data_IF_405458645229
#
_entry.id   IF_405458645229
#
_cell.length_a   1.000
_cell.length_b   1.000
_cell.length_c   1.000
_cell.angle_alpha   90.00
_cell.angle_beta   90.00
_cell.angle_gamma   90.00
#
_symmetry.space_group_name_H-M   'P 1'
#
loop_
_entity.id
_entity.type
_entity.pdbx_description
1 polymer ?
#
# COMPACT_ATOMS: atom_id res chain seq x y z
N UNK A 1 28.07 -41.25 3.15
CA UNK A 1 26.31 -41.38 3.29
C UNK A 1 25.27 -40.45 4.10
N UNK A 2 25.37 -39.19 3.80
CA UNK A 2 24.75 -38.17 4.06
C UNK A 2 23.14 -37.93 3.71
N UNK A 3 22.51 -38.46 4.65
CA UNK A 3 20.90 -38.12 4.39
C UNK A 3 20.52 -36.46 3.80
N UNK A 4 19.94 -35.96 2.92
CA UNK A 4 19.66 -35.29 2.58
C UNK A 4 18.50 -35.09 3.41
N UNK A 5 18.31 -33.54 4.12
CA UNK A 5 17.36 -33.13 5.05
C UNK A 5 16.27 -32.91 4.01
N UNK A 6 15.04 -33.59 3.91
CA UNK A 6 13.85 -32.69 3.14
C UNK A 6 13.74 -31.75 3.75
N UNK A 7 14.33 -30.38 3.31
CA UNK A 7 13.37 -29.08 3.91
C UNK A 7 11.90 -29.23 3.96
N UNK A 8 11.06 -29.22 4.91
CA UNK A 8 9.76 -29.36 5.34
C UNK A 8 9.17 -28.03 4.84
N UNK A 9 8.76 -27.33 4.00
CA UNK A 9 7.99 -26.23 4.08
C UNK A 9 7.33 -26.20 5.36
N UNK A 10 7.09 -24.94 6.18
CA UNK A 10 5.92 -24.49 6.97
C UNK A 10 4.80 -24.65 6.51
N UNK A 11 3.44 -24.62 7.67
CA UNK A 11 2.37 -24.01 7.51
C UNK A 11 2.11 -22.78 6.87
N UNK A 12 2.50 -22.03 6.95
CA UNK A 12 2.59 -20.56 6.52
C UNK A 12 2.88 -20.45 4.94
N UNK A 13 4.57 -20.95 4.98
CA UNK A 13 4.67 -20.96 3.35
C UNK A 13 3.63 -20.96 2.56
N UNK A 14 3.42 -22.57 2.95
CA UNK A 14 2.52 -23.31 2.06
C UNK A 14 1.28 -22.55 1.85
N UNK A 15 0.41 -21.97 3.03
CA UNK A 15 -0.52 -20.93 2.57
C UNK A 15 -0.59 -20.04 1.46
N UNK A 16 0.60 -19.29 1.43
CA UNK A 16 0.91 -18.44 0.74
C UNK A 16 0.74 -18.92 -0.98
N UNK A 17 1.08 -20.49 -1.51
CA UNK A 17 0.90 -21.25 -2.87
C UNK A 17 -0.42 -21.58 -2.66
N UNK A 18 -1.34 -21.53 -1.54
CA UNK A 18 -2.44 -22.74 -2.12
C UNK A 18 -3.75 -21.81 -3.37
N UNK A 19 -3.53 -20.54 -3.24
CA UNK A 19 -4.15 -19.97 -4.15
C UNK A 19 -3.56 -20.00 -5.49
N UNK A 20 -2.39 -20.11 -5.56
CA UNK A 20 -1.55 -20.18 -6.94
C UNK A 20 -1.76 -22.15 -7.59
N UNK A 21 -1.46 -22.63 -6.63
CA UNK A 21 -2.49 -24.13 -7.35
C UNK A 21 -3.54 -24.53 -7.60
N UNK A 22 -4.45 -23.63 -6.69
CA UNK A 22 -5.63 -23.77 -7.03
C UNK A 22 -5.97 -23.19 -8.46
N UNK A 23 -5.29 -21.82 -8.95
CA UNK A 23 -4.91 -21.63 -10.52
C UNK A 23 -4.18 -22.06 -11.17
N UNK A 24 -3.54 -23.43 -11.00
CA UNK A 24 -2.96 -24.24 -11.91
C UNK A 24 -1.38 -23.57 -12.22
N UNK A 25 -0.81 -22.49 -11.44
CA UNK A 25 0.16 -21.50 -11.84
C UNK A 25 1.56 -21.80 -11.14
N UNK A 26 1.20 -22.70 -10.20
CA UNK A 26 2.72 -23.27 -9.67
C UNK A 26 3.71 -24.03 -10.36
N UNK A 27 4.85 -24.04 -9.76
CA UNK A 27 5.37 -24.96 -11.01
C UNK A 27 5.59 -26.26 -10.37
N UNK A 28 6.17 -27.30 -11.40
CA UNK A 28 5.92 -28.95 -11.04
C UNK A 28 7.01 -28.79 -9.66
N UNK A 29 7.80 -28.47 -9.19
CA UNK A 29 8.57 -28.93 -8.41
C UNK A 29 7.78 -28.27 -6.49
N UNK A 30 7.29 -26.68 -6.80
CA UNK A 30 6.44 -26.39 -6.12
C UNK A 30 4.99 -27.03 -5.20
N UNK A 31 4.41 -27.87 -6.78
CA UNK A 31 2.97 -28.38 -6.85
C UNK A 31 3.39 -29.54 -6.05
N UNK A 32 4.85 -30.24 -6.36
CA UNK A 32 4.74 -31.84 -5.56
C UNK A 32 5.29 -31.44 -4.01
N UNK A 33 5.73 -30.05 -3.73
CA UNK A 33 6.28 -29.98 -2.17
C UNK A 33 5.00 -29.64 -1.36
N UNK A 34 3.90 -28.95 -2.11
CA UNK A 34 2.57 -28.45 -1.42
C UNK A 34 1.83 -29.83 -1.39
N UNK A 35 1.29 -30.58 -2.40
CA UNK A 35 0.66 -31.74 -2.61
C UNK A 35 0.92 -32.97 -1.44
N UNK A 36 2.81 -32.81 -1.59
CA UNK A 36 3.11 -33.55 0.19
C UNK A 36 2.51 -32.76 1.32
N UNK A 37 2.73 -31.24 1.79
CA UNK A 37 2.20 -30.76 2.81
C UNK A 37 0.63 -31.24 3.14
N UNK A 38 -0.30 -30.71 1.87
CA UNK A 38 -2.03 -31.39 2.48
C UNK A 38 -2.15 -32.34 2.26
N UNK A 39 -1.30 -33.62 2.06
CA UNK A 39 -1.37 -34.69 2.62
C UNK A 39 -1.85 -34.94 4.05
N UNK A 40 -0.69 -34.09 4.52
CA UNK A 40 -0.47 -34.19 6.23
C UNK A 40 -0.89 -33.26 6.90
N UNK A 41 -1.87 -32.38 6.25
CA UNK A 41 -1.53 -30.37 7.29
C UNK A 41 -3.05 -30.80 7.18
N UNK A 42 -4.17 -30.91 8.27
CA UNK A 42 -5.77 -31.09 7.90
C UNK A 42 -5.42 -29.59 8.11
N UNK A 43 -5.25 -28.49 8.69
CA UNK A 43 -5.69 -26.96 8.32
C UNK A 43 -5.26 -26.43 6.87
N UNK A 44 -4.14 -26.74 6.27
CA UNK A 44 -3.82 -26.25 4.83
C UNK A 44 -4.94 -26.98 4.11
N UNK A 45 -5.30 -27.96 4.27
CA UNK A 45 -6.04 -28.57 3.32
C UNK A 45 -7.54 -28.37 3.51
N UNK A 46 -8.15 -28.12 4.49
CA UNK A 46 -9.29 -26.88 4.78
C UNK A 46 -9.73 -25.92 4.01
N UNK A 47 -8.36 -24.60 4.13
CA UNK A 47 -8.05 -23.89 3.61
C UNK A 47 -7.96 -23.96 1.80
N UNK A 48 -6.98 -25.19 1.37
CA UNK A 48 -7.55 -25.62 -0.09
C UNK A 48 -8.80 -26.03 -0.49
N UNK A 49 -9.37 -26.66 0.18
CA UNK A 49 -11.04 -27.03 -0.04
C UNK A 49 -11.89 -25.33 0.47
N UNK A 50 -11.84 -24.74 1.30
CA UNK A 50 -12.41 -23.98 1.32
C UNK A 50 -12.41 -22.53 0.03
N UNK A 51 -10.90 -22.45 -0.32
CA UNK A 51 -10.66 -21.50 -1.26
C UNK A 51 -11.06 -22.23 -2.81
N UNK A 52 -10.95 -23.48 -2.69
CA UNK A 52 -11.65 -24.02 -4.18
C UNK A 52 -13.27 -23.72 -4.51
N UNK A 53 -13.95 -23.82 -3.03
CA UNK A 53 -15.01 -23.49 -2.81
C UNK A 53 -15.32 -22.21 -3.21
N UNK A 54 -14.68 -21.32 -2.69
CA UNK A 54 -15.38 -20.29 -2.95
C UNK A 54 -14.92 -19.88 -4.71
N UNK A 55 -13.64 -20.15 -5.25
CA UNK A 55 -13.93 -20.30 -6.76
C UNK A 55 -14.70 -21.08 -7.44
N UNK A 56 -15.01 -21.68 -7.04
CA UNK A 56 -16.17 -22.60 -7.82
C UNK A 56 -17.72 -21.56 -7.40
N UNK A 57 -17.93 -21.35 -6.33
CA UNK A 57 -19.02 -20.07 -5.86
C UNK A 57 -18.58 -19.47 -7.03
N UNK A 58 -18.23 -18.59 -6.84
CA UNK A 58 -17.70 -17.12 -7.97
C UNK A 58 -17.95 -17.71 -9.25
N UNK A 59 -17.32 -18.91 -9.76
CA UNK A 59 -17.30 -19.34 -11.28
C UNK A 59 -18.88 -20.01 -11.10
N UNK A 60 -19.79 -20.38 -10.28
CA UNK A 60 -21.09 -20.94 -10.49
C UNK A 60 -22.08 -19.87 -10.51
N UNK A 61 -21.68 -18.45 -9.58
CA UNK A 61 -22.67 -17.45 -9.65
C UNK A 61 -22.16 -16.35 -10.72
N UNK A 62 -21.16 -16.03 -11.32
CA UNK A 62 -21.31 -15.19 -12.39
C UNK A 62 -21.70 -16.27 -13.75
N UNK A 63 -23.23 -15.48 -13.62
CA UNK A 63 -23.94 -16.03 -15.30
C UNK A 63 -22.43 -16.36 -16.27
N UNK A 64 -22.96 -17.41 -16.93
CA UNK A 64 -21.97 -18.13 -18.24
C UNK A 64 -23.24 -16.64 -19.23
N UNK A 65 -22.87 -15.85 -19.20
CA UNK A 65 -23.44 -15.12 -20.48
C UNK A 65 -23.06 -15.52 -21.76
N UNK A 66 -23.88 -16.28 -22.63
CA UNK A 66 -23.58 -16.81 -23.68
C UNK A 66 -24.42 -15.52 -24.40
N UNK A 67 -23.00 -14.62 -24.99
CA UNK A 67 -23.10 -13.40 -25.66
C UNK A 67 -24.23 -14.37 -27.28
N UNK A 68 -25.14 -13.81 -27.33
CA UNK A 68 -25.81 -13.95 -29.16
C UNK A 68 -25.04 -13.29 -29.95
N UNK A 69 -24.50 -13.89 -30.90
CA UNK A 69 -23.67 -13.72 -32.05
C UNK A 69 -24.44 -12.32 -32.90
N UNK A 70 -25.39 -12.56 -32.54
CA UNK A 70 -26.35 -10.85 -32.84
C UNK A 70 -25.86 -9.49 -32.01
N UNK A 71 -25.58 -10.07 -31.09
CA UNK A 71 -25.66 -8.92 -30.26
C UNK A 71 -25.05 -7.75 -30.63
N UNK A 72 -23.86 -8.40 -30.89
CA UNK A 72 -22.68 -6.89 -31.56
C UNK A 72 -23.75 -6.15 -32.61
N UNK A 73 -24.07 -6.83 -33.76
CA UNK A 73 -24.93 -5.83 -34.35
C UNK A 73 -26.02 -5.14 -33.80
N UNK A 74 -26.66 -5.56 -32.90
CA UNK A 74 -28.01 -4.86 -32.14
C UNK A 74 -27.61 -3.53 -31.68
N UNK A 75 -26.38 -3.78 -30.52
CA UNK A 75 -25.73 -3.20 -30.14
C UNK A 75 -25.37 -1.80 -31.24
N UNK A 76 -24.82 -2.37 -31.87
CA UNK A 76 -24.36 -1.16 -32.96
C UNK A 76 -25.51 -0.30 -33.46
N UNK A 77 -26.58 -1.33 -33.98
CA UNK A 77 -28.09 -0.87 -34.36
C UNK A 77 -28.57 0.29 -33.43
N UNK A 78 -28.37 0.27 -32.19
CA UNK A 78 -29.04 0.39 -30.84
C UNK A 78 -28.78 1.90 -30.16
N UNK A 79 -27.04 2.06 -30.75
CA UNK A 79 -26.26 3.06 -30.00
C UNK A 79 -27.24 4.37 -31.28
N UNK A 80 -27.83 5.24 -30.51
CA UNK A 80 -27.98 6.56 -30.88
C UNK A 80 -26.70 7.53 -31.46
N UNK A 81 -26.77 7.52 -32.50
CA UNK A 81 -26.29 9.19 -33.26
C UNK A 81 -26.08 10.22 -32.13
N UNK A 82 -25.52 10.34 -31.47
CA UNK A 82 -24.87 11.53 -30.61
C UNK A 82 -25.91 12.80 -31.39
N UNK A 83 -26.74 13.27 -31.28
CA UNK A 83 -27.07 14.77 -31.22
C UNK A 83 -26.77 15.92 -30.22
N UNK A 84 -25.74 16.63 -30.74
CA UNK A 84 -25.30 17.49 -29.73
C UNK A 84 -26.37 18.86 -29.82
N UNK A 85 -27.24 18.73 -28.63
CA UNK A 85 -27.38 19.92 -28.45
C UNK A 85 -28.34 19.82 -26.94
N UNK A 86 -27.88 20.04 -26.10
CA UNK A 86 -28.39 20.44 -24.41
C UNK A 86 -28.83 21.79 -24.86
N UNK A 87 -30.58 22.14 -24.23
CA UNK A 87 -31.14 23.40 -24.19
C UNK A 87 -30.59 23.68 -22.19
N UNK A 88 -29.90 25.52 -22.69
CA UNK A 88 -29.73 26.29 -21.76
C UNK A 88 -30.02 25.89 -20.49
N UNK A 89 -29.65 25.14 -19.30
CA UNK A 89 -30.19 25.12 -17.89
C UNK A 89 -30.38 26.42 -17.34
N UNK A 90 -31.59 27.27 -17.13
CA UNK A 90 -32.25 28.17 -16.27
C UNK A 90 -30.74 28.76 -14.99
N UNK A 91 -30.41 30.14 -14.99
CA UNK A 91 -29.71 30.31 -14.51
C UNK A 91 -29.99 30.37 -12.83
N UNK A 92 -31.14 30.44 -12.66
CA UNK A 92 -31.78 30.06 -11.05
C UNK A 92 -31.49 28.84 -10.59
N UNK A 93 -31.45 27.78 -11.82
CA UNK A 93 -30.87 26.41 -11.54
C UNK A 93 -29.58 25.93 -10.96
N UNK A 94 -28.48 26.50 -11.41
CA UNK A 94 -27.36 26.63 -11.49
C UNK A 94 -27.24 27.69 -10.11
N UNK A 95 -27.97 28.39 -9.82
CA UNK A 95 -27.73 29.09 -8.49
C UNK A 95 -27.66 27.85 -7.32
N UNK A 96 -29.15 27.62 -7.44
CA UNK A 96 -29.31 26.77 -6.18
C UNK A 96 -28.57 25.65 -6.13
N UNK A 97 -27.85 24.89 -7.67
CA UNK A 97 -27.14 23.82 -7.28
C UNK A 97 -25.68 24.25 -6.57
N UNK A 98 -25.28 25.25 -7.18
CA UNK A 98 -24.45 26.07 -6.37
C UNK A 98 -24.18 26.49 -4.73
N UNK A 99 -25.58 26.91 -4.81
CA UNK A 99 -25.79 27.18 -2.89
C UNK A 99 -25.83 25.81 -2.63
N UNK A 100 -26.79 24.62 -2.73
CA UNK A 100 -26.53 23.40 -2.41
C UNK A 100 -25.56 22.37 -2.25
N UNK A 101 -24.50 22.94 -3.25
CA UNK A 101 -23.18 22.71 -3.04
C UNK A 101 -22.16 23.22 -2.31
N UNK A 102 -22.13 24.82 -1.77
CA UNK A 102 -21.47 25.34 -0.97
C UNK A 102 -22.43 24.87 0.57
N UNK A 103 -23.09 24.47 1.30
CA UNK A 103 -23.97 24.41 2.26
C UNK A 103 -23.45 22.50 2.51
N UNK A 104 -23.10 21.67 1.50
CA UNK A 104 -22.62 20.51 2.04
C UNK A 104 -21.15 20.26 1.71
N UNK A 105 -20.41 21.40 2.04
CA UNK A 105 -18.77 21.24 2.49
C UNK A 105 -19.02 20.28 3.55
N UNK A 106 -18.73 19.05 3.74
CA UNK A 106 -18.36 17.69 4.27
C UNK A 106 -17.17 17.60 3.96
N UNK A 107 -15.85 18.42 4.96
CA UNK A 107 -14.87 18.04 4.77
C UNK A 107 -14.59 16.67 4.66
N UNK A 108 -14.18 16.17 3.53
CA UNK A 108 -13.57 14.70 3.23
C UNK A 108 -12.26 15.01 4.24
N UNK A 109 -12.27 13.93 5.19
CA UNK A 109 -11.19 13.52 6.17
C UNK A 109 -10.25 12.99 5.02
N UNK A 110 -9.26 13.65 4.69
CA UNK A 110 -8.06 12.76 3.98
C UNK A 110 -7.49 11.82 5.31
N UNK A 111 -6.12 11.25 4.18
CA UNK A 111 -5.03 10.87 5.44
C UNK A 111 -4.00 11.69 5.50
N UNK A 112 -2.96 11.40 6.00
CA UNK A 112 -2.26 12.77 5.77
C UNK A 112 -2.68 14.03 4.64
N UNK A 113 -2.72 15.21 5.32
CA UNK A 113 -3.75 15.97 3.73
C UNK A 113 -2.77 16.28 3.12
N UNK A 114 -3.59 16.89 1.90
CA UNK A 114 -2.46 17.18 0.27
C UNK A 114 -1.41 16.67 0.33
N UNK A 115 -0.67 18.17 1.38
CA UNK A 115 0.33 18.76 1.43
C UNK A 115 1.29 17.75 2.26
N UNK A 116 1.01 17.09 3.31
CA UNK A 116 1.71 15.93 3.72
C UNK A 116 2.13 14.84 2.97
N UNK A 117 1.04 14.48 2.05
CA UNK A 117 2.07 13.34 0.89
C UNK A 117 2.90 13.91 0.10
N UNK A 118 2.52 14.86 -0.29
CA UNK A 118 3.07 15.53 -1.42
C UNK A 118 4.97 16.14 -0.69
N UNK A 119 4.48 16.50 0.67
CA UNK A 119 6.25 16.58 1.36
C UNK A 119 6.78 15.36 1.69
N UNK A 120 6.02 14.19 1.98
CA UNK A 120 6.91 12.95 1.97
C UNK A 120 7.44 12.30 1.06
N UNK A 121 6.78 12.49 -0.32
CA UNK A 121 7.16 11.90 -1.89
C UNK A 121 8.27 12.86 -2.19
N UNK A 122 8.12 14.50 -2.33
CA UNK A 122 8.60 14.98 -2.58
C UNK A 122 9.98 15.31 -1.77
N UNK A 123 10.34 14.48 -1.02
CA UNK A 123 11.33 15.02 0.43
C UNK A 123 12.25 14.15 0.31
N UNK A 124 11.21 12.39 -0.36
CA UNK A 124 12.22 11.00 -0.56
C UNK A 124 12.74 11.21 -2.05
N UNK A 125 11.83 11.88 -3.59
CA UNK A 125 12.35 12.26 -4.21
C UNK A 125 13.62 12.94 -4.56
N UNK A 126 13.45 13.85 -3.58
CA UNK A 126 14.76 15.01 -3.85
C UNK A 126 16.08 14.08 -2.67
N UNK A 127 15.89 13.23 -1.96
CA UNK A 127 16.92 12.79 -1.49
C UNK A 127 17.21 10.41 -1.55
N UNK A 128 16.67 10.47 -2.97
CA UNK A 128 16.73 9.39 -3.37
C UNK A 128 18.01 8.96 -3.84
N UNK A 129 18.88 8.15 -3.70
CA UNK A 129 20.09 7.70 -3.40
C UNK A 129 20.89 7.39 -5.12
N UNK A 130 20.67 8.28 -5.93
CA UNK A 130 21.23 8.22 -7.43
C UNK A 130 22.63 8.22 -7.27
N UNK A 131 22.94 8.56 -6.16
CA UNK A 131 25.00 8.78 -5.78
C UNK A 131 25.24 7.27 -5.84
N UNK A 132 24.59 6.38 -5.32
CA UNK A 132 24.94 4.84 -5.38
C UNK A 132 24.79 4.11 -6.58
N UNK A 133 25.43 3.37 -6.28
CA UNK A 133 25.89 2.83 -7.81
C UNK A 133 25.24 2.20 -8.49
N UNK A 134 24.10 2.74 -9.48
CA UNK A 134 23.26 1.49 -10.23
C UNK A 134 21.95 1.90 -10.17
N UNK A 135 21.40 3.02 -9.01
CA UNK A 135 20.44 3.09 -8.51
C UNK A 135 19.90 4.37 -9.50
N UNK A 136 18.46 4.13 -9.95
CA UNK A 136 18.02 4.99 -11.49
C UNK A 136 18.30 6.08 -11.18
N UNK A 137 19.10 6.93 -12.22
CA UNK A 137 19.35 8.43 -12.05
C UNK A 137 18.51 8.85 -12.10
N UNK A 138 16.72 8.62 -13.03
CA UNK A 138 15.82 9.43 -13.39
C UNK A 138 14.97 9.57 -12.17
N UNK A 139 15.32 9.04 -11.00
CA UNK A 139 14.18 9.44 -10.24
C UNK A 139 14.77 11.10 -9.43
N UNK A 140 15.80 11.93 -9.85
CA UNK A 140 16.15 13.01 -9.44
C UNK A 140 15.82 13.67 -10.44
N UNK A 141 15.08 13.35 -11.60
CA UNK A 141 14.69 14.74 -12.55
C UNK A 141 13.66 15.41 -12.09
N UNK A 142 13.44 16.21 -12.69
CA UNK A 142 12.19 17.15 -12.47
C UNK A 142 11.07 16.70 -12.51
N UNK A 143 10.93 16.11 -13.59
CA UNK A 143 9.74 15.60 -13.94
C UNK A 143 9.19 14.01 -13.55
N UNK A 144 10.20 13.88 -12.37
CA UNK A 144 10.25 12.20 -11.83
C UNK A 144 9.94 12.75 -10.38
N UNK A 145 10.34 13.80 -10.07
CA UNK A 145 9.77 14.42 -8.97
C UNK A 145 8.06 14.82 -8.62
N UNK A 146 8.14 15.38 -9.79
CA UNK A 146 6.30 16.46 -10.11
C UNK A 146 5.77 14.69 -10.00
N UNK A 147 6.03 13.64 -10.77
CA UNK A 147 5.16 12.29 -11.12
C UNK A 147 5.02 11.78 -9.47
N UNK A 148 5.97 10.78 -8.62
CA UNK A 148 6.27 10.61 -7.46
C UNK A 148 5.19 11.48 -6.80
N UNK A 149 5.39 12.99 -6.60
CA UNK A 149 5.34 13.77 -6.05
C UNK A 149 3.26 13.90 -5.98
N UNK A 150 2.91 14.13 -7.30
CA UNK A 150 1.40 13.65 -7.48
C UNK A 150 0.90 12.55 -7.41
N UNK A 151 1.69 11.57 -7.37
CA UNK A 151 1.09 10.04 -7.47
C UNK A 151 0.64 9.77 -5.64
N UNK A 152 1.72 10.43 -4.98
CA UNK A 152 1.70 10.36 -3.38
C UNK A 152 0.43 10.62 -2.56
N UNK A 153 -0.95 11.04 -3.70
CA UNK A 153 -2.14 11.31 -3.31
C UNK A 153 -3.05 10.27 -3.85
N UNK A 154 -2.36 9.58 -4.18
CA UNK A 154 -3.71 8.77 -5.55
C UNK A 154 -5.17 8.25 -4.60
N UNK A 155 -4.68 7.02 -4.11
CA UNK A 155 -5.36 6.24 -3.17
C UNK A 155 -6.08 7.60 -2.57
N UNK A 156 -6.11 8.35 -2.35
CA UNK A 156 -7.25 9.24 -0.91
C UNK A 156 -7.83 9.70 -2.11
N UNK A 157 -8.16 10.17 -3.50
CA UNK A 157 -8.50 10.39 -4.37
C UNK A 157 -9.32 9.56 -4.80
N UNK A 158 -8.60 8.21 -4.83
CA UNK A 158 -9.61 7.14 -5.27
C UNK A 158 -10.76 6.20 -4.28
N UNK A 159 -10.63 7.01 -2.84
CA UNK A 159 -11.25 6.88 -1.45
C UNK A 159 -12.23 7.94 -1.92
N UNK A 160 -12.64 8.89 -2.35
CA UNK A 160 -13.18 10.44 -2.15
C UNK A 160 -14.19 10.35 -3.61
N UNK A 161 -13.69 9.69 -4.58
CA UNK A 161 -13.99 9.84 -5.89
C UNK A 161 -15.30 8.89 -6.14
N UNK A 162 -16.28 10.20 -6.62
CA UNK A 162 -17.85 9.66 -6.88
C UNK A 162 -17.64 8.17 -8.29
N UNK A 163 -18.34 7.50 -7.31
CA UNK A 163 -18.44 6.39 -8.95
C UNK A 163 -17.47 5.06 -8.50
N UNK A 164 -16.81 5.28 -7.74
CA UNK A 164 -15.27 4.65 -7.35
C UNK A 164 -15.75 3.10 -6.65
N UNK A 165 -16.44 2.10 -7.28
CA UNK A 165 -17.22 0.98 -6.39
C UNK A 165 -16.44 0.55 -5.16
N UNK A 166 -15.29 0.13 -5.04
CA UNK A 166 -14.19 0.00 -4.19
C UNK A 166 -13.67 1.38 -3.43
N UNK A 167 -14.53 2.53 -3.46
CA UNK A 167 -13.71 4.18 -2.77
C UNK A 167 -13.74 3.52 -1.23
N UNK A 168 -15.10 2.96 -0.73
CA UNK A 168 -15.15 3.10 0.99
C UNK A 168 -14.18 1.17 1.43
N UNK A 169 -13.78 0.76 0.32
CA UNK A 169 -13.00 -0.52 0.33
C UNK A 169 -11.69 0.05 0.72
N UNK A 170 -11.29 0.86 0.16
CA UNK A 170 -9.89 0.80 0.08
C UNK A 170 -9.60 1.84 1.34
N UNK A 171 -10.53 2.11 1.80
CA UNK A 171 -10.64 3.16 3.43
C UNK A 171 -9.47 2.37 4.22
N UNK A 172 -9.73 0.98 4.50
CA UNK A 172 -9.02 -0.04 4.91
C UNK A 172 -7.22 -0.22 5.24
N UNK A 173 -7.00 0.47 3.71
CA UNK A 173 -5.65 0.32 3.35
C UNK A 173 -4.87 1.84 3.89
N UNK A 174 -5.50 2.61 4.48
CA UNK A 174 -4.76 3.86 5.18
C UNK A 174 -4.38 3.62 6.57
N UNK A 175 -5.13 2.20 7.56
CA UNK A 175 -4.80 2.98 8.82
C UNK A 175 -4.49 1.17 9.22
N UNK A 176 -4.26 1.25 10.50
CA UNK A 176 -4.45 0.00 11.45
C UNK A 176 -4.29 0.29 12.62
N UNK A 177 -5.00 -0.42 13.58
CA UNK A 177 -5.61 -0.26 14.80
C UNK A 177 -4.80 -1.12 15.78
N UNK A 178 -3.61 -0.61 15.76
CA UNK A 178 -2.58 -1.26 16.83
C UNK A 178 -3.34 -1.50 18.28
N UNK A 179 -4.11 -0.98 18.74
CA UNK A 179 -4.40 -0.89 20.03
C UNK A 179 -5.30 -1.78 20.05
N UNK A 180 -6.04 -2.71 19.17
CA UNK A 180 -7.04 -3.91 18.96
C UNK A 180 -6.41 -5.04 18.59
N UNK A 181 -5.33 -5.48 18.56
CA UNK A 181 -4.18 -6.46 17.92
C UNK A 181 -3.24 -6.12 18.72
N UNK A 182 -2.44 -7.52 19.35
CA UNK A 182 -1.55 -7.66 20.15
C UNK A 182 -0.02 -8.03 18.98
N UNK A 183 -1.17 -9.17 18.38
CA UNK A 183 -0.34 -9.58 17.14
C UNK A 183 -0.44 -9.58 15.92
N UNK A 184 -0.11 -8.82 14.70
CA UNK A 184 -0.69 -8.37 13.75
C UNK A 184 -0.19 -9.59 12.47
N UNK A 185 -0.63 -10.25 11.99
CA UNK A 185 -0.63 -11.35 11.09
C UNK A 185 0.80 -11.38 10.20
N UNK A 186 1.38 -12.24 10.23
CA UNK A 186 2.51 -12.46 9.25
C UNK A 186 2.07 -12.47 7.79
N UNK A 187 1.36 -11.84 7.60
CA UNK A 187 0.65 -11.84 6.03
C UNK A 187 1.80 -11.08 4.96
N UNK A 188 2.24 -11.53 4.03
CA UNK A 188 2.68 -10.39 3.20
C UNK A 188 1.71 -10.04 1.81
N UNK A 189 0.48 -10.15 1.90
CA UNK A 189 -0.36 -10.02 1.29
C UNK A 189 -1.95 -9.42 2.22
N UNK A 190 -2.51 -8.79 1.71
CA UNK A 190 -3.75 -7.85 2.05
C UNK A 190 -4.90 -9.24 2.31
N UNK A 191 -5.50 -10.34 1.30
CA UNK A 191 -6.08 -11.04 1.27
C UNK A 191 -5.90 -12.48 2.12
N UNK A 192 -5.10 -12.76 2.35
CA UNK A 192 -4.20 -13.37 3.29
C UNK A 192 -4.85 -13.37 5.12
N UNK A 193 -3.67 -11.47 4.99
CA UNK A 193 -4.26 -10.71 6.28
C UNK A 193 -5.49 -11.00 6.84
N UNK A 194 -6.58 -10.88 5.94
CA UNK A 194 -8.08 -10.60 5.99
C UNK A 194 -8.36 -12.01 6.74
N UNK A 195 -8.01 -13.39 5.98
CA UNK A 195 -8.41 -14.27 6.48
C UNK A 195 -7.89 -15.02 8.18
N UNK A 196 -6.68 -13.90 8.08
CA UNK A 196 -6.26 -14.39 9.42
C UNK A 196 -6.81 -13.85 10.33
N UNK A 197 -7.30 -12.97 10.27
CA UNK A 197 -8.24 -11.89 10.89
C UNK A 197 -9.69 -12.73 11.22
N UNK A 198 -10.02 -12.96 10.22
CA UNK A 198 -11.62 -13.77 10.38
C UNK A 198 -11.24 -15.12 10.98
N UNK A 199 -9.88 -16.14 10.98
CA UNK A 199 -9.45 -17.12 11.70
C UNK A 199 -9.67 -16.53 13.43
N UNK A 200 -8.66 -15.43 13.54
CA UNK A 200 -9.16 -15.08 14.85
C UNK A 200 -10.29 -14.39 15.70
N UNK A 201 -11.41 -14.46 14.93
CA UNK A 201 -12.68 -13.94 15.14
C UNK A 201 -12.46 -12.34 14.72
N UNK A 202 -11.83 -11.90 13.94
CA UNK A 202 -11.54 -10.50 14.10
C UNK A 202 -11.78 -10.01 12.62
N UNK A 203 -12.55 -8.70 12.03
CA UNK A 203 -13.18 -8.27 11.12
C UNK A 203 -11.21 -6.86 10.31
N UNK A 204 -11.01 -7.61 9.23
CA UNK A 204 -10.14 -6.49 9.04
C UNK A 204 -10.92 -5.34 8.75
N UNK A 205 -12.01 -4.86 8.54
CA UNK A 205 -12.75 -3.53 8.76
C UNK A 205 -12.08 -2.72 9.86
N UNK A 206 -12.32 -3.81 11.02
CA UNK A 206 -11.69 -2.80 12.46
C UNK A 206 -10.06 -3.37 12.82
N UNK A 207 -9.71 -3.95 12.00
CA UNK A 207 -8.05 -4.18 12.23
C UNK A 207 -7.19 -2.71 11.61
N UNK A 208 -7.74 -2.69 10.46
CA UNK A 208 -6.82 -1.94 8.89
C UNK A 208 -6.23 -2.65 8.22
N UNK A 209 -5.62 -2.44 7.20
CA UNK A 209 -4.57 -3.10 6.35
C UNK A 209 -3.36 -2.64 5.84
N UNK A 210 -2.92 -1.13 6.13
CA UNK A 210 -2.00 -0.72 5.48
C UNK A 210 -1.07 -1.25 5.85
N UNK A 211 -0.25 -2.14 6.70
CA UNK A 211 1.12 -3.01 6.21
C UNK A 211 0.94 -3.38 5.13
N UNK A 212 0.48 -4.11 4.74
CA UNK A 212 -0.13 -5.16 3.90
C UNK A 212 -0.27 -4.86 2.69
N UNK A 213 -0.62 -2.99 2.28
CA UNK A 213 -0.86 -2.47 1.26
C UNK A 213 0.84 -1.86 0.66
N UNK A 214 1.62 -1.80 1.99
CA UNK A 214 3.02 -1.12 2.22
C UNK A 214 3.83 -2.22 1.25
N UNK A 215 3.22 -3.33 2.22
CA UNK A 215 4.83 -4.73 1.29
C UNK A 215 4.17 -5.02 0.30
N UNK A 216 2.91 -4.76 -0.49
CA UNK A 216 2.58 -5.38 -1.37
C UNK A 216 3.08 -4.33 -2.38
N UNK A 217 2.87 -3.00 -2.30
CA UNK A 217 3.46 -1.93 -3.55
C UNK A 217 4.94 -1.53 -3.66
N UNK A 218 5.69 -2.05 -2.44
CA UNK A 218 7.46 -2.52 -1.91
C UNK A 218 7.29 -3.64 -3.50
N UNK A 219 6.79 -4.93 -2.96
CA UNK A 219 6.90 -5.81 -4.16
C UNK A 219 6.75 -5.47 -5.74
N UNK A 220 5.74 -4.80 -6.01
CA UNK A 220 5.29 -4.57 -7.19
C UNK A 220 6.75 -3.00 -7.84
N UNK A 221 6.96 -2.95 -6.94
CA UNK A 221 8.18 -1.67 -7.13
C UNK A 221 9.67 -2.55 -7.41
N UNK A 222 10.02 -3.26 -6.31
CA UNK A 222 10.80 -4.22 -6.38
C UNK A 222 10.74 -5.18 -8.03
N UNK A 223 10.12 -5.68 -8.22
CA UNK A 223 9.30 -6.25 -9.82
C UNK A 223 10.24 -5.29 -10.79
N UNK A 224 9.32 -4.27 -10.38
CA UNK A 224 9.60 -3.41 -11.83
C UNK A 224 11.38 -2.59 -11.64
N UNK A 225 11.78 -2.48 -10.62
CA UNK A 225 13.21 -1.98 -10.93
C UNK A 225 13.53 -3.46 -11.79
N UNK A 226 13.54 -4.78 -11.13
CA UNK A 226 14.27 -5.88 -11.63
C UNK A 226 13.78 -6.16 -13.50
N UNK A 227 12.58 -5.40 -13.75
CA UNK A 227 12.13 -4.91 -15.56
C UNK A 227 13.18 -4.19 -15.64
N UNK A 228 13.30 -3.40 -15.22
CA UNK A 228 14.25 -2.00 -15.76
C UNK A 228 15.48 -2.34 -15.75
N UNK A 229 16.13 -3.36 -14.82
CA UNK A 229 17.89 -3.78 -15.01
C UNK A 229 17.75 -4.83 -16.61
N UNK A 230 16.01 -5.96 -17.05
CA UNK A 230 15.95 -6.35 -18.02
C UNK A 230 16.51 -5.33 -19.05
N UNK A 231 15.37 -4.45 -19.25
CA UNK A 231 15.34 -3.84 -19.91
C UNK A 231 16.78 -2.96 -20.76
N UNK A 232 17.48 -2.64 -19.38
CA UNK A 232 19.01 -1.93 -19.75
C UNK A 232 19.82 -3.44 -20.44
N UNK A 233 19.69 -4.37 -20.04
CA UNK A 233 20.70 -5.49 -20.40
C UNK A 233 20.40 -5.45 -21.67
N UNK A 234 18.96 -6.10 -21.99
CA UNK A 234 18.79 -5.90 -23.60
C UNK A 234 18.72 -4.78 -24.54
N UNK A 235 19.49 -3.78 -24.40
CA UNK A 235 19.58 -2.07 -24.65
C UNK A 235 18.02 -1.65 -25.37
N UNK A 236 17.17 -2.32 -24.99
CA UNK A 236 15.83 -1.92 -25.31
C UNK A 236 15.54 -0.53 -24.00
N UNK A 237 14.45 -0.17 -24.72
CA UNK A 237 13.73 1.75 -24.07
C UNK A 237 13.09 1.33 -22.84
N UNK A 238 13.64 2.07 -21.57
CA UNK A 238 13.17 1.63 -20.52
C UNK A 238 12.38 2.49 -19.60
N UNK A 239 11.85 3.37 -20.91
CA UNK A 239 10.51 4.31 -20.87
C UNK A 239 9.64 3.98 -20.29
N UNK A 240 8.97 2.73 -20.35
CA UNK A 240 7.52 2.24 -20.49
C UNK A 240 7.52 1.85 -18.30
N UNK A 241 8.97 1.45 -18.52
CA UNK A 241 8.83 0.66 -16.76
C UNK A 241 9.34 1.99 -15.93
N UNK A 242 9.93 2.65 -16.49
CA UNK A 242 10.32 4.43 -15.51
C UNK A 242 9.09 4.74 -15.62
N UNK A 243 7.93 4.68 -15.79
CA UNK A 243 6.77 5.35 -15.54
C UNK A 243 6.27 4.40 -14.68
N UNK A 244 6.07 3.34 -14.81
CA UNK A 244 5.32 2.20 -13.82
C UNK A 244 6.38 2.29 -12.44
N UNK A 245 7.53 2.51 -12.63
CA UNK A 245 8.62 2.36 -11.28
C UNK A 245 8.44 4.08 -10.69
N UNK A 246 8.47 5.18 -11.44
CA UNK A 246 7.25 6.24 -10.39
C UNK A 246 5.87 6.05 -10.38
N UNK A 247 5.18 5.70 -10.51
CA UNK A 247 3.61 5.28 -10.31
C UNK A 247 3.68 4.85 -8.65
N UNK A 248 4.40 3.55 -8.57
CA UNK A 248 4.55 2.82 -7.89
C UNK A 248 5.32 3.53 -6.23
N UNK A 249 6.63 4.13 -6.70
CA UNK A 249 7.24 4.89 -6.03
C UNK A 249 6.52 6.14 -4.88
N UNK A 250 5.53 6.57 -6.11
CA UNK A 250 4.88 7.28 -5.81
C UNK A 250 3.52 6.95 -4.50
N UNK A 251 3.04 5.88 -5.24
CA UNK A 251 1.79 4.91 -4.57
C UNK A 251 2.42 4.52 -3.26
N UNK A 252 4.00 3.76 -2.99
CA UNK A 252 4.46 3.21 -1.80
C UNK A 252 4.24 4.33 -0.71
N UNK A 253 4.72 5.60 -1.41
CA UNK A 253 5.01 6.98 -0.57
C UNK A 253 3.93 7.10 0.63
N UNK A 254 2.51 7.24 -0.81
CA UNK A 254 1.25 6.76 0.03
C UNK A 254 0.93 6.72 1.58
N UNK A 255 1.02 5.36 1.02
CA UNK A 255 0.94 4.49 2.39
C UNK A 255 1.71 4.09 3.42
N UNK A 256 3.01 4.57 2.79
CA UNK A 256 4.47 4.81 4.32
C UNK A 256 3.94 5.83 5.01
N UNK A 257 3.64 7.12 4.41
CA UNK A 257 3.39 8.40 5.04
C UNK A 257 1.97 7.98 5.81
N UNK A 258 0.99 7.66 5.45
CA UNK A 258 -0.01 7.43 6.81
C UNK A 258 0.51 6.92 7.84
N UNK A 259 1.36 5.77 7.75
CA UNK A 259 2.27 4.84 8.78
C UNK A 259 2.80 6.04 9.43
N UNK A 260 3.42 7.23 9.39
CA UNK A 260 3.69 7.84 9.97
C UNK A 260 3.00 8.99 10.65
N UNK A 261 1.69 8.98 10.42
CA UNK A 261 0.39 9.49 11.16
C UNK A 261 0.02 8.88 12.13
N UNK A 262 -0.23 9.31 14.10
CA UNK A 262 0.02 8.46 14.62
C UNK A 262 -1.50 8.21 14.97
N UNK A 263 -2.50 9.03 14.21
CA UNK A 263 -3.68 8.25 14.44
C UNK A 263 -4.14 7.59 13.32
N UNK A 264 -3.37 7.27 12.63
CA UNK A 264 -3.90 6.11 11.56
C UNK A 264 -3.30 5.10 12.04
N UNK A 265 -2.98 5.09 13.10
CA UNK A 265 -2.58 3.15 13.56
C UNK A 265 -3.26 3.05 15.14
N UNK A 266 -4.45 3.71 15.00
CA UNK A 266 -4.99 3.79 16.52
C UNK A 266 -6.70 3.57 16.17
N UNK A 267 -7.42 3.03 17.02
CA UNK A 267 -8.99 3.11 16.86
C UNK A 267 -9.42 4.47 17.60
N UNK A 268 -8.59 5.26 18.38
CA UNK A 268 -9.02 6.71 18.69
C UNK A 268 -8.24 7.11 17.53
N UNK A 269 -8.59 7.55 16.23
CA UNK A 269 -8.40 7.94 15.33
C UNK A 269 -9.13 9.31 15.18
N UNK A 270 -10.73 9.44 15.32
CA UNK A 270 -11.67 10.42 15.39
C UNK A 270 -11.66 10.87 17.13
N UNK A 271 -10.93 10.73 17.72
CA UNK A 271 -11.43 11.58 19.26
C UNK A 271 -11.15 10.02 20.23
N UNK A 272 -10.81 10.43 21.30
CA UNK A 272 -10.75 9.30 22.76
C UNK A 272 -11.89 8.53 22.72
N UNK A 273 -11.90 7.00 22.85
CA UNK A 273 -12.93 6.27 23.08
C UNK A 273 -12.78 5.27 24.28
N UNK A 274 -13.51 5.07 24.96
CA UNK A 274 -13.07 4.69 26.39
C UNK A 274 -12.95 5.32 27.57
N UNK A 275 -12.32 4.53 28.33
CA UNK A 275 -11.70 5.29 29.65
C UNK A 275 -10.98 6.39 29.23
N UNK A 276 -11.07 7.78 29.41
CA UNK A 276 -10.21 8.82 29.42
C UNK A 276 -9.74 9.30 30.45
N UNK A 277 -8.72 8.79 31.24
CA UNK A 277 -8.52 9.11 32.63
C UNK A 277 -7.76 10.68 32.02
N UNK A 278 -7.04 11.02 31.15
CA UNK A 278 -6.22 11.78 30.60
C UNK A 278 -7.15 13.48 30.32
N UNK A 279 -8.70 12.98 30.03
CA UNK A 279 -9.25 14.32 29.38
C UNK A 279 -8.85 14.53 28.23
N UNK A 280 -8.33 13.82 27.31
CA UNK A 280 -8.29 14.02 26.06
C UNK A 280 -9.72 14.47 25.19
N UNK A 281 -9.36 15.05 23.78
CA UNK A 281 -10.51 15.55 23.32
C UNK A 281 -11.39 14.17 22.83
N UNK A 282 -12.66 14.14 22.37
CA UNK A 282 -13.30 13.00 22.26
C UNK A 282 -13.78 13.65 20.85
N UNK A 283 -13.68 14.33 20.20
CA UNK A 283 -14.04 14.92 18.63
C UNK A 283 -13.63 14.98 17.77
N UNK A 284 -14.50 14.27 16.86
CA UNK A 284 -14.18 13.89 15.17
C UNK A 284 -13.35 14.57 14.47
N UNK A 285 -13.07 15.58 14.96
CA UNK A 285 -12.12 16.73 14.39
C UNK A 285 -10.71 16.79 14.77
N UNK A 286 -9.66 16.18 15.71
CA UNK A 286 -8.69 16.11 16.28
C UNK A 286 -7.58 15.66 14.59
N UNK A 287 -7.99 14.46 14.05
CA UNK A 287 -7.67 13.88 12.89
C UNK A 287 -7.25 14.79 11.48
N UNK A 288 -8.40 15.96 11.20
CA UNK A 288 -8.20 16.79 10.86
C UNK A 288 -7.27 18.13 11.12
N UNK A 289 -7.68 18.15 12.22
CA UNK A 289 -6.73 19.26 13.10
C UNK A 289 -5.08 19.24 12.57
N UNK A 290 -4.89 17.87 12.92
CA UNK A 290 -3.57 17.16 12.59
C UNK A 290 -2.90 17.20 11.69
N UNK A 291 -3.57 16.39 10.50
CA UNK A 291 -3.07 15.86 9.24
C UNK A 291 -3.32 17.03 8.17
N UNK A 292 -4.09 18.21 7.82
CA UNK A 292 -4.78 19.10 7.16
C UNK A 292 -4.07 20.30 8.17
N UNK A 293 -4.67 20.62 8.70
CA UNK A 293 -4.33 22.10 9.66
C UNK A 293 -3.39 22.45 10.01
N UNK A 294 -2.77 21.42 10.88
CA UNK A 294 -1.67 21.97 11.81
C UNK A 294 -0.42 21.44 10.74
N UNK A 295 -0.49 20.68 9.58
CA UNK A 295 0.63 20.06 8.39
C UNK A 295 1.19 21.47 7.47
N UNK A 296 -0.45 22.48 7.56
CA UNK A 296 0.72 23.60 6.24
C UNK A 296 1.53 24.42 7.03
N UNK A 297 1.49 24.21 8.42
CA UNK A 297 2.76 25.27 9.18
C UNK A 297 4.41 24.64 8.78
N UNK A 298 4.19 23.28 8.03
CA UNK A 298 5.34 22.79 7.65
C UNK A 298 5.99 22.52 6.28
N UNK A 299 6.56 22.71 5.22
CA UNK A 299 7.25 22.10 4.29
C UNK A 299 7.83 21.21 3.92
N UNK A 300 7.80 21.12 2.38
CA UNK A 300 8.96 19.84 2.47
C UNK A 300 10.28 19.77 2.76
N UNK A 301 10.94 21.46 2.46
CA UNK A 301 11.95 22.18 2.57
C UNK A 301 12.64 21.68 4.00
N UNK A 302 11.46 22.25 5.23
CA UNK A 302 11.82 22.09 6.46
C UNK A 302 12.53 20.60 7.37
N UNK A 303 12.24 19.58 6.23
CA UNK A 303 12.60 18.49 7.47
C UNK A 303 13.82 17.51 6.65
N UNK A 304 14.04 18.37 5.68
CA UNK A 304 15.45 17.76 4.57
C UNK A 304 16.74 17.19 5.55
N UNK A 305 16.96 17.90 6.41
CA UNK A 305 18.05 17.84 7.18
C UNK A 305 17.97 16.76 7.92
N UNK A 306 16.50 16.25 8.36
CA UNK A 306 16.64 14.98 8.97
C UNK A 306 16.34 13.29 7.94
N UNK A 307 16.74 13.90 6.87
CA UNK A 307 16.78 13.03 6.22
C UNK A 307 18.20 12.22 6.13
N UNK A 308 18.50 10.81 6.21
CA UNK A 308 19.89 10.69 6.12
C UNK A 308 20.09 9.40 4.81
N UNK A 309 21.62 8.84 4.54
CA UNK A 309 21.42 7.94 3.58
C UNK A 309 20.49 7.04 3.86
N UNK A 310 19.78 6.20 3.08
CA UNK A 310 19.24 4.90 3.06
C UNK A 310 20.11 3.41 3.79
N UNK A 311 19.16 3.24 4.26
CA UNK A 311 19.73 1.81 5.01
C UNK A 311 18.36 0.07 4.16
N UNK A 312 19.40 -0.64 4.00
CA UNK A 312 19.41 -1.61 3.25
C UNK A 312 18.26 -2.49 4.61
N UNK A 313 17.13 -2.62 4.44
CA UNK A 313 16.71 -3.51 5.21
C UNK A 313 16.67 -4.90 4.68
N UNK A 314 16.50 -5.37 6.07
CA UNK A 314 16.99 -7.16 5.93
C UNK A 314 15.92 -7.99 5.81
N UNK A 315 14.54 -7.31 6.58
CA UNK A 315 13.20 -7.96 6.54
C UNK A 315 12.14 -7.11 6.40
N UNK A 316 11.92 -6.44 4.94
CA UNK A 316 11.39 -5.19 4.85
C UNK A 316 9.76 -5.01 5.65
N UNK A 317 8.93 -6.48 5.90
CA UNK A 317 7.71 -6.55 6.32
C UNK A 317 7.71 -5.75 8.03
N UNK A 318 9.10 -6.97 8.46
CA UNK A 318 9.03 -6.51 9.69
C UNK A 318 9.43 -4.91 10.38
N UNK A 319 10.61 -4.85 9.09
CA UNK A 319 10.54 -2.80 9.79
C UNK A 319 9.22 -1.98 9.39
N UNK A 320 8.62 -2.27 8.53
CA UNK A 320 7.86 -1.94 8.15
C UNK A 320 6.46 -1.78 9.60
N UNK A 321 6.23 -3.18 10.15
CA UNK A 321 6.02 -3.23 11.37
C UNK A 321 6.35 -2.55 12.71
N UNK A 322 7.62 -2.53 12.78
CA UNK A 322 8.69 -1.94 13.46
C UNK A 322 8.34 -0.01 13.72
N UNK A 323 8.10 0.32 12.44
CA UNK A 323 8.21 1.68 12.10
C UNK A 323 6.23 1.99 12.38
N UNK A 324 5.33 0.95 12.18
CA UNK A 324 3.91 1.34 12.77
C UNK A 324 3.95 1.28 14.21
N UNK A 325 4.48 0.51 15.06
CA UNK A 325 4.42 0.31 16.42
C UNK A 325 5.31 1.63 16.84
N UNK A 326 6.09 1.93 16.12
CA UNK A 326 6.96 3.32 16.63
C UNK A 326 5.98 4.30 16.67
N UNK A 327 5.37 4.79 15.52
CA UNK A 327 4.74 5.98 14.71
C UNK A 327 3.24 5.85 16.14
N UNK A 328 2.47 4.77 16.46
CA UNK A 328 1.60 4.44 17.42
C UNK A 328 2.15 5.10 18.98
N UNK A 329 3.16 3.90 19.24
CA UNK A 329 4.09 5.59 20.76
C UNK A 329 3.69 6.71 21.03
N UNK A 330 3.35 7.23 19.72
CA UNK A 330 3.30 8.67 19.61
C UNK A 330 1.96 9.33 19.44
N UNK A 331 0.90 8.03 19.77
CA UNK A 331 -0.42 9.10 19.21
C UNK A 331 -0.57 9.48 20.83
N UNK A 332 -0.29 9.12 21.92
CA UNK A 332 -0.99 9.89 23.35
C UNK A 332 -0.45 11.24 22.84
N UNK A 333 0.76 11.36 22.54
CA UNK A 333 1.73 13.15 22.46
C UNK A 333 0.70 14.02 21.12
N UNK A 334 0.03 13.35 20.49
CA UNK A 334 -0.59 13.87 19.55
C UNK A 334 -1.80 14.65 20.13
N UNK A 335 -2.57 13.78 21.04
CA UNK A 335 -3.71 14.20 22.10
C UNK A 335 -3.01 15.11 22.92
N UNK A 336 -1.74 14.96 23.43
CA UNK A 336 -1.07 16.10 24.53
C UNK A 336 -0.89 17.21 23.93
N UNK A 337 -0.53 17.51 22.74
CA UNK A 337 -0.42 18.65 21.64
C UNK A 337 -1.63 19.65 21.47
N UNK A 338 -2.71 18.48 21.00
CA UNK A 338 -3.88 19.06 20.82
C UNK A 338 -4.65 19.77 21.80
N UNK A 339 -4.62 18.91 23.01
CA UNK A 339 -5.03 19.60 24.50
C UNK A 339 -4.40 20.48 24.83
N UNK A 340 -3.09 20.82 24.49
CA UNK A 340 -2.77 22.22 24.90
C UNK A 340 -2.56 23.23 24.21
N UNK A 341 -3.20 23.42 22.73
CA UNK A 341 -4.09 24.08 21.69
C UNK A 341 -2.62 24.35 21.04
N UNK A 342 -1.72 23.33 20.66
CA UNK A 342 -0.57 23.68 19.85
C UNK A 342 -0.63 23.29 18.37
N UNK A 343 -1.99 23.05 18.21
CA UNK A 343 -2.81 22.68 16.66
C UNK A 343 -3.12 24.40 15.79
N UNK A 344 -3.69 25.33 17.04
CA UNK A 344 -4.35 26.36 16.90
C UNK A 344 -3.03 27.34 16.53
N UNK A 345 -2.29 27.75 18.13
CA UNK A 345 -1.02 28.28 17.97
C UNK A 345 0.06 27.05 18.22
N UNK A 346 1.01 26.85 17.25
CA UNK A 346 1.94 26.30 17.19
C UNK A 346 3.06 26.55 17.82
N UNK A 347 3.70 25.59 18.41
CA UNK A 347 4.79 26.10 19.12
C UNK A 347 6.26 25.10 18.72
N UNK A 348 7.21 25.43 18.90
CA UNK A 348 8.57 24.74 18.39
C UNK A 348 8.60 23.29 18.60
N UNK A 349 8.15 22.85 19.55
CA UNK A 349 8.11 21.57 20.10
C UNK A 349 6.95 20.63 19.17
N UNK A 350 5.84 21.47 18.98
CA UNK A 350 4.72 21.01 17.74
C UNK A 350 5.44 20.90 16.63
N UNK A 351 6.00 21.77 15.94
CA UNK A 351 6.95 21.78 14.75
C UNK A 351 7.57 20.86 14.53
N UNK A 352 8.71 20.76 15.94
CA UNK A 352 9.76 19.83 15.50
C UNK A 352 9.28 18.19 15.56
N UNK A 353 7.86 18.11 16.27
CA UNK A 353 7.04 16.50 16.24
C UNK A 353 6.37 16.23 14.97
N UNK A 354 5.69 17.57 14.39
CA UNK A 354 5.39 16.88 12.71
C UNK A 354 6.89 16.72 12.02
N UNK A 355 7.44 17.93 12.14
CA UNK A 355 8.89 17.25 11.02
C UNK A 355 9.62 16.11 11.14
N UNK A 356 9.39 15.70 12.65
CA UNK A 356 9.58 14.40 12.74
C UNK A 356 8.98 13.25 12.05
N UNK A 357 7.90 13.13 12.39
CA UNK A 357 6.56 12.47 11.81
C UNK A 357 6.84 12.45 9.91
N UNK A 358 6.76 13.26 9.69
CA UNK A 358 7.32 13.48 7.90
C UNK A 358 8.59 13.05 7.57
N UNK A 359 9.48 13.30 8.00
CA UNK A 359 10.65 12.99 8.36
C UNK A 359 10.64 11.15 8.40
N UNK A 360 10.26 10.52 9.28
CA UNK A 360 10.27 9.73 9.30
C UNK A 360 9.79 8.72 8.12
N UNK A 361 8.40 9.03 7.69
CA UNK A 361 7.80 8.79 6.35
C UNK A 361 9.15 8.60 5.26
N UNK A 362 9.35 9.54 4.78
CA UNK A 362 10.18 9.78 3.83
C UNK A 362 11.69 9.10 4.06
N UNK A 363 11.87 8.71 4.96
CA UNK A 363 13.10 7.88 5.29
C UNK A 363 12.69 6.39 5.27
N UNK A 364 11.38 6.13 6.01
CA UNK A 364 11.43 4.58 5.59
C UNK A 364 11.35 4.53 4.30
N UNK A 365 10.56 5.77 3.42
CA UNK A 365 10.13 5.46 1.59
C UNK A 365 11.21 5.38 1.22
N UNK A 366 12.22 6.11 1.56
CA UNK A 366 14.16 6.05 0.94
C UNK A 366 14.37 4.68 1.60
N UNK A 367 14.71 3.97 2.48
CA UNK A 367 15.29 2.55 2.64
C UNK A 367 14.33 1.49 2.02
N UNK A 368 13.12 1.91 1.85
CA UNK A 368 12.06 0.89 1.24
C UNK A 368 12.55 0.99 -0.60
N UNK A 369 12.71 1.75 -1.22
CA UNK A 369 13.24 1.99 -2.80
C UNK A 369 14.78 1.90 -2.57
N UNK A 370 15.80 1.93 -2.08
CA UNK A 370 16.82 1.71 -1.51
C UNK A 370 16.56 0.05 -1.58
N UNK A 371 16.00 -0.35 -0.67
CA UNK A 371 15.72 -2.09 -0.76
C UNK A 371 15.35 -3.03 -1.99
N UNK A 372 14.22 -2.20 -2.52
CA UNK A 372 13.76 -2.52 -3.57
C UNK A 372 14.74 -2.73 -5.18
N UNK A 373 15.48 -1.48 -5.05
CA UNK A 373 16.68 -1.80 -5.57
C UNK A 373 18.05 -2.31 -5.77
N UNK A 374 17.84 -2.93 -4.43
CA UNK A 374 19.09 -4.30 -4.38
C UNK A 374 18.48 -5.40 -4.36
N UNK A 375 17.32 -5.94 -4.02
CA UNK A 375 16.87 -6.63 -3.84
C UNK A 375 15.85 -7.52 -5.59
N UNK A 376 15.82 -6.27 -6.60
CA UNK A 376 15.62 -6.19 -8.13
C UNK A 376 16.66 -7.07 -8.68
N UNK A 377 18.33 -7.16 -8.24
CA UNK A 377 18.80 -8.04 -8.68
C UNK A 377 18.51 -9.63 -8.32
N UNK A 378 18.09 -9.94 -9.90
CA UNK A 378 17.67 -11.62 -9.94
C UNK A 378 19.04 -11.70 -9.23
N UNK A 379 19.07 -12.89 -8.99
CA UNK A 379 20.18 -14.19 -9.25
C UNK A 379 20.53 -14.70 -11.07
N UNK A 380 21.43 -14.20 -11.12
CA UNK A 380 21.38 -14.82 -12.54
C UNK A 380 20.98 -15.84 -12.79
N UNK A 381 19.75 -16.28 -13.47
CA UNK A 381 18.55 -17.65 -13.44
C UNK A 381 19.79 -18.18 -14.24
N UNK A 382 20.23 -18.38 -15.45
CA UNK A 382 20.97 -19.16 -16.09
C UNK A 382 22.81 -19.68 -15.28
N UNK A 383 23.05 -18.70 -14.13
CA UNK A 383 23.88 -18.69 -13.50
C UNK A 383 23.44 -19.84 -11.64
N UNK A 384 21.97 -19.35 -11.55
CA UNK A 384 21.14 -20.67 -10.31
C UNK A 384 21.45 -21.54 -11.07
N UNK A 385 20.44 -21.49 -12.07
CA UNK A 385 20.41 -22.69 -13.45
C UNK A 385 21.81 -24.03 -13.25
N UNK A 386 22.84 -23.27 -13.56
CA UNK A 386 23.95 -23.43 -14.34
C UNK A 386 24.83 -23.96 -12.69
N UNK A 387 24.49 -23.57 -11.95
CA UNK A 387 25.16 -24.19 -10.73
C UNK A 387 24.34 -25.01 -9.72
N UNK A 388 23.01 -24.88 -10.30
CA UNK A 388 22.46 -26.42 -9.90
C UNK A 388 22.91 -27.08 -10.92
N UNK A 389 22.79 -26.99 -11.80
CA UNK A 389 23.17 -28.17 -13.00
C UNK A 389 24.73 -29.14 -12.61
N UNK A 390 25.84 -27.82 -12.41
CA UNK A 390 26.84 -28.28 -11.46
C UNK A 390 26.92 -29.32 -10.21
N UNK A 391 25.67 -28.88 -9.42
CA UNK A 391 25.56 -29.18 -8.54
C UNK A 391 25.35 -30.83 -8.96
N UNK A 392 24.09 -31.05 -9.68
CA UNK A 392 24.16 -32.29 -10.16
C UNK A 392 25.08 -33.52 -11.20
N UNK A 393 25.60 -32.73 -11.75
CA UNK A 393 26.91 -33.32 -12.32
C UNK A 393 27.72 -34.02 -11.39
N UNK A 394 28.24 -33.38 -10.29
CA UNK A 394 28.90 -34.15 -9.32
C UNK A 394 28.40 -35.35 -8.78
N UNK A 395 27.63 -35.41 -9.03
CA UNK A 395 26.45 -37.09 -8.05
C UNK A 395 26.05 -37.92 -9.12
N UNK A 396 26.25 -37.32 -10.55
CA UNK A 396 26.26 -39.03 -11.18
C UNK A 396 28.00 -39.66 -10.86
#
# INVERSE_FOLDING_TARGET
>A
MFKRKDKKMSCEENRELISSFIDAELSPAEKEMLEKHLGVCTKCRTLEEWLRCVKEGISRSAERVTIPGSLRDKIMKSLPEIPVRLDPVPWWKRLFVLLLLFCLSVSPAFSWGPEGHEYINKSAALKAPVEVAGFPSFFQSRESIEIITYNGLEPDRWKISPGYTRGKGHGLAHYINLDLVQDLPAARDHIIAIQMYQEKGLDGRDMGLLPYYIIETYEKLRISFSEYREFVRRGSSTKPVEVNILYYAGLLGHYVGDGSQPLHTTAHHHGWVGENHKSYSMDEGIHKRFEVEFVRNVKAGDFLELLHTPTHLCDPFSEIIAYLKKTHSYMEKVYALDKAGAFSEPTPESLQFVRERLAAASQMLLNLWYTAWLESERPDREKVVREALKTTEKIC
#
